data_IF_465830494243
#
_entry.id   IF_465830494243
#
_cell.length_a   1.000
_cell.length_b   1.000
_cell.length_c   1.000
_cell.angle_alpha   90.00
_cell.angle_beta   90.00
_cell.angle_gamma   90.00
#
_symmetry.space_group_name_H-M   'P 1'
#
loop_
_entity.id
_entity.type
_entity.pdbx_description
1 polymer ?
#
# COMPACT_ATOMS: atom_id res chain seq x y z
N UNK A 1 7.47 -8.68 -23.66
CA UNK A 1 7.66 -8.13 -22.65
C UNK A 1 6.65 -8.34 -21.58
N UNK A 2 7.46 -8.09 -20.51
CA UNK A 2 6.82 -8.53 -19.35
C UNK A 2 5.43 -7.35 -18.75
N UNK A 3 4.48 -7.89 -17.83
CA UNK A 3 3.48 -6.92 -17.08
C UNK A 3 2.19 -5.78 -18.43
N UNK A 4 2.14 -7.27 -19.17
CA UNK A 4 1.39 -6.75 -19.87
C UNK A 4 0.32 -7.66 -20.23
N UNK A 5 -0.16 -8.01 -19.73
CA UNK A 5 -1.15 -9.01 -19.26
C UNK A 5 -2.34 -8.14 -18.91
N UNK A 6 -3.60 -8.47 -19.54
CA UNK A 6 -4.86 -7.88 -19.73
C UNK A 6 -5.45 -8.31 -18.15
N UNK A 7 -6.12 -7.11 -17.87
CA UNK A 7 -6.71 -7.61 -16.05
C UNK A 7 -8.23 -7.65 -16.34
N UNK A 8 -8.78 -8.41 -16.30
CA UNK A 8 -10.15 -8.95 -16.48
C UNK A 8 -10.73 -9.73 -15.71
N UNK A 9 -12.09 -9.35 -15.26
CA UNK A 9 -12.81 -10.77 -14.56
C UNK A 9 -12.83 -12.09 -14.24
N UNK A 10 -12.42 -12.62 -15.47
CA UNK A 10 -11.68 -13.94 -15.73
C UNK A 10 -9.91 -14.10 -15.73
N UNK A 11 -9.24 -13.20 -16.17
CA UNK A 11 -7.80 -12.80 -15.23
C UNK A 11 -7.64 -11.47 -14.17
N UNK A 12 -7.95 -11.79 -13.13
CA UNK A 12 -8.10 -10.69 -12.60
C UNK A 12 -6.50 -10.55 -11.65
N UNK A 13 -5.53 -9.39 -11.12
CA UNK A 13 -4.64 -9.61 -10.68
C UNK A 13 -4.56 -9.62 -9.34
N UNK A 14 -4.04 -9.62 -8.56
CA UNK A 14 -3.67 -9.62 -6.72
C UNK A 14 -3.05 -8.32 -6.50
N UNK A 15 -3.49 -8.10 -5.12
CA UNK A 15 -2.61 -7.02 -4.80
C UNK A 15 -2.55 -7.61 -3.03
N UNK A 16 -1.13 -7.94 -2.40
CA UNK A 16 -1.53 -7.70 -1.26
C UNK A 16 -0.65 -6.88 -0.66
N UNK A 17 -0.80 -6.37 0.41
CA UNK A 17 -0.35 -5.30 1.37
C UNK A 17 0.07 -5.87 2.65
N UNK A 18 1.65 -5.76 3.13
CA UNK A 18 2.14 -6.22 4.58
C UNK A 18 1.64 -4.88 5.05
N UNK A 19 1.40 -5.06 6.41
CA UNK A 19 1.11 -3.60 7.36
C UNK A 19 1.98 -4.40 8.95
N UNK A 20 2.94 -3.29 8.86
CA UNK A 20 3.61 -3.24 10.34
C UNK A 20 2.71 -2.68 11.00
N UNK A 21 2.54 -3.41 12.09
CA UNK A 21 1.68 -3.37 13.52
C UNK A 21 2.41 -3.69 14.50
N UNK A 22 3.25 -3.25 14.30
CA UNK A 22 4.95 -3.24 15.82
C UNK A 22 4.73 -2.03 16.57
N UNK A 23 5.10 -2.20 17.70
CA UNK A 23 4.73 -0.93 18.38
C UNK A 23 5.25 0.17 18.37
N UNK A 24 6.26 0.39 17.45
CA UNK A 24 6.83 1.60 17.03
C UNK A 24 5.89 2.55 16.01
N UNK A 25 4.88 1.91 15.45
CA UNK A 25 3.62 2.53 14.44
C UNK A 25 2.73 3.51 15.46
N UNK A 26 2.82 3.23 16.93
CA UNK A 26 2.49 4.21 17.81
C UNK A 26 2.99 5.50 17.88
N UNK A 27 3.98 5.76 17.22
CA UNK A 27 4.73 7.15 17.14
C UNK A 27 4.20 7.91 16.56
N UNK A 28 3.71 9.05 17.03
CA UNK A 28 3.34 10.21 15.79
C UNK A 28 4.33 10.57 14.50
N UNK A 29 3.10 10.72 13.28
CA UNK A 29 4.17 11.21 12.05
C UNK A 29 4.56 12.22 12.55
N UNK A 30 5.90 13.02 12.13
CA UNK A 30 6.33 13.99 12.09
C UNK A 30 5.42 15.31 11.50
N UNK A 31 5.57 15.83 12.83
CA UNK A 31 4.41 17.22 12.89
C UNK A 31 5.13 18.43 11.94
N UNK A 32 6.28 18.98 11.31
CA UNK A 32 6.67 19.18 10.32
C UNK A 32 6.46 19.10 9.04
N UNK A 33 6.22 17.56 8.70
CA UNK A 33 5.32 17.19 7.50
C UNK A 33 3.90 17.45 7.38
N UNK A 34 2.85 17.33 8.70
CA UNK A 34 1.69 17.78 9.12
C UNK A 34 1.46 18.63 8.31
N UNK A 35 3.01 19.98 8.47
CA UNK A 35 2.36 21.43 8.00
C UNK A 35 2.46 21.51 6.39
N UNK A 36 2.86 20.31 5.81
CA UNK A 36 2.89 20.74 4.12
C UNK A 36 1.57 19.82 4.00
N UNK A 37 0.72 19.26 4.56
CA UNK A 37 -0.56 18.80 4.25
C UNK A 37 -1.98 19.96 4.48
N UNK A 38 -1.27 20.98 5.08
CA UNK A 38 -2.34 21.83 5.27
C UNK A 38 -2.49 22.67 3.50
N UNK A 39 -1.78 22.12 2.79
CA UNK A 39 -2.04 22.76 1.01
C UNK A 39 -3.01 21.51 0.64
N UNK A 40 -3.92 22.06 -0.14
CA UNK A 40 -5.02 21.16 -0.67
C UNK A 40 -4.04 20.35 -2.33
N UNK A 41 -3.82 19.06 -2.07
CA UNK A 41 -3.09 18.59 -2.97
C UNK A 41 -4.18 17.67 -3.98
N UNK A 42 -4.39 18.18 -5.24
CA UNK A 42 -4.95 17.57 -6.26
C UNK A 42 -4.34 16.21 -6.59
N UNK A 43 -5.40 15.14 -6.33
CA UNK A 43 -5.10 14.07 -7.25
C UNK A 43 -6.28 13.49 -7.87
N UNK A 44 -6.25 13.40 -9.33
CA UNK A 44 -6.99 13.04 -10.38
C UNK A 44 -8.42 14.16 -10.32
N UNK A 45 -7.82 15.61 -9.93
CA UNK A 45 -8.59 16.81 -10.08
C UNK A 45 -9.44 16.79 -8.78
N UNK A 46 -9.31 16.02 -7.67
CA UNK A 46 -9.72 15.64 -6.42
C UNK A 46 -8.93 16.55 -5.46
N UNK A 47 -9.17 17.39 -4.68
CA UNK A 47 -8.35 18.12 -3.81
C UNK A 47 -8.45 17.33 -2.42
N UNK A 48 -7.53 17.32 -1.67
CA UNK A 48 -7.32 16.54 -0.12
C UNK A 48 -6.34 17.42 0.47
N UNK A 49 -7.73 17.63 1.26
CA UNK A 49 -6.64 18.17 2.75
C UNK A 49 -6.44 17.69 3.98
N UNK A 50 -5.39 17.38 4.43
CA UNK A 50 -5.73 16.36 6.13
C UNK A 50 -5.54 17.40 7.37
N UNK A 51 -6.17 17.31 7.96
CA UNK A 51 -5.79 18.28 9.59
C UNK A 51 -5.43 16.95 9.78
N UNK A 52 -4.16 17.06 10.32
CA UNK A 52 -3.76 15.33 11.22
C UNK A 52 -2.26 15.77 12.05
N UNK A 53 -3.13 17.13 12.46
CA UNK A 53 -2.34 16.98 14.26
C UNK A 53 -2.84 15.89 14.91
N UNK A 54 -1.56 15.09 15.64
CA UNK A 54 -1.26 13.74 16.12
C UNK A 54 -1.79 12.39 15.97
N UNK A 55 -1.50 12.01 14.49
CA UNK A 55 -2.33 10.90 14.16
C UNK A 55 -1.25 10.31 14.46
N UNK A 56 -1.46 8.72 14.65
CA UNK A 56 -0.10 7.80 14.64
C UNK A 56 0.37 6.99 13.47
N UNK A 57 1.71 6.85 12.93
CA UNK A 57 2.03 6.14 11.74
C UNK A 57 0.54 4.66 11.20
N UNK A 58 0.25 4.15 12.48
CA UNK A 58 -0.68 3.03 12.42
C UNK A 58 -1.93 3.70 11.48
N UNK A 59 -2.39 4.87 12.60
CA UNK A 59 -3.82 5.67 12.06
C UNK A 59 -3.53 6.33 10.53
N UNK A 60 -2.24 6.84 10.24
CA UNK A 60 -2.09 7.08 8.87
C UNK A 60 -2.14 6.28 8.20
N UNK A 61 -1.35 4.89 7.93
CA UNK A 61 -1.21 3.61 7.22
C UNK A 61 -3.03 3.39 6.88
N UNK A 62 -3.56 2.95 8.20
CA UNK A 62 -5.01 2.72 7.81
C UNK A 62 -5.95 3.61 7.15
N UNK A 63 -5.98 4.96 7.29
CA UNK A 63 -6.89 5.87 6.38
C UNK A 63 -6.24 5.24 5.09
N UNK A 64 -4.94 5.29 5.20
CA UNK A 64 -4.54 5.55 3.14
C UNK A 64 -4.92 4.23 2.63
N UNK A 65 -4.61 2.84 3.01
CA UNK A 65 -5.44 1.88 2.84
C UNK A 65 -6.99 1.94 3.03
N UNK A 66 -7.49 2.12 3.90
CA UNK A 66 -9.01 2.02 3.97
C UNK A 66 -9.84 3.09 2.78
N UNK A 67 -8.78 4.28 2.24
CA UNK A 67 -8.88 4.87 0.94
C UNK A 67 -8.91 4.87 -0.37
N UNK A 68 -7.06 4.05 -0.36
CA UNK A 68 -7.17 3.02 -1.74
C UNK A 68 -7.96 1.92 -1.78
N UNK A 69 -8.70 1.54 -0.89
CA UNK A 69 -9.11 0.47 -0.79
C UNK A 69 -10.66 1.01 -2.28
N UNK A 70 -11.68 1.63 -0.80
CA UNK A 70 -12.71 2.70 -1.61
C UNK A 70 -12.50 3.04 -2.94
N UNK A 71 -11.16 3.86 -3.28
CA UNK A 71 -10.92 4.11 -4.66
C UNK A 71 -11.09 2.86 -5.60
N UNK A 72 -10.16 1.92 -5.46
CA UNK A 72 -10.55 0.69 -6.64
C UNK A 72 -11.82 0.47 -6.64
N UNK A 73 -12.74 0.03 -5.40
CA UNK A 73 -13.76 -0.26 -6.07
C UNK A 73 -14.31 0.50 -6.59
N UNK A 74 -14.45 2.02 -6.50
CA UNK A 74 -15.32 3.04 -7.55
C UNK A 74 -14.58 2.68 -9.03
N UNK A 75 -12.58 2.28 -9.20
CA UNK A 75 -12.56 2.44 -10.30
C UNK A 75 -13.23 0.99 -11.20
N UNK A 76 -13.30 -0.05 -10.62
CA UNK A 76 -14.25 -1.39 -10.58
C UNK A 76 -15.38 -1.20 -11.12
N UNK A 77 -16.18 -0.05 -10.41
CA UNK A 77 -17.56 0.10 -10.64
C UNK A 77 -18.10 -0.02 -12.49
N UNK A 78 -19.16 -0.49 -12.57
CA UNK A 78 -19.99 0.06 -13.81
C UNK A 78 -21.61 -0.33 -13.47
N UNK A 79 -22.73 -0.14 -14.23
CA UNK A 79 -23.75 -0.13 -14.59
C UNK A 79 -24.10 -1.52 -14.04
N UNK A 80 -23.62 -2.67 -13.97
CA UNK A 80 -24.03 -4.18 -13.28
C UNK A 80 -23.57 -4.41 -12.19
N UNK A 81 -22.74 -3.16 -11.19
CA UNK A 81 -21.70 -4.02 -9.90
C UNK A 81 -20.36 -3.30 -10.39
N UNK A 82 -19.52 -3.60 -8.87
CA UNK A 82 -18.03 -4.17 -9.14
C UNK A 82 -17.95 -5.07 -9.87
N UNK A 83 -16.91 -5.04 -10.51
CA UNK A 83 -16.41 -5.87 -10.87
C UNK A 83 -15.23 -6.34 -10.38
N UNK A 84 -15.09 -7.81 -10.43
CA UNK A 84 -13.85 -8.47 -9.94
C UNK A 84 -12.09 -8.75 -10.48
N UNK A 85 -11.69 -7.34 -10.92
CA UNK A 85 -10.62 -7.29 -11.58
C UNK A 85 -9.32 -7.20 -10.70
N UNK A 86 -9.78 -7.66 -9.52
CA UNK A 86 -8.86 -7.32 -8.59
C UNK A 86 -8.59 -8.76 -7.23
N UNK A 87 -7.96 -9.17 -6.69
CA UNK A 87 -7.83 -10.08 -5.22
C UNK A 87 -7.26 -9.10 -4.39
N UNK A 88 -7.42 -9.11 -3.03
CA UNK A 88 -7.08 -8.02 -2.30
C UNK A 88 -7.02 -8.97 -1.57
N UNK A 89 -5.42 -8.95 -0.66
CA UNK A 89 -4.98 -9.12 0.59
C UNK A 89 -4.30 -8.36 1.48
N UNK A 90 -4.76 -8.01 3.17
CA UNK A 90 -4.05 -7.35 3.86
C UNK A 90 -3.74 -8.34 4.98
N UNK A 91 -1.86 -8.53 5.02
CA UNK A 91 -1.75 -9.18 6.31
C UNK A 91 -0.87 -7.98 7.31
N UNK A 92 -1.71 -7.99 8.30
CA UNK A 92 -0.74 -7.61 9.87
C UNK A 92 0.41 -8.14 10.05
N UNK A 93 1.77 -7.52 10.54
CA UNK A 93 2.39 -8.28 11.24
C UNK A 93 2.93 -7.66 12.87
N UNK A 94 2.78 -7.83 13.47
CA UNK A 94 3.11 -7.08 14.70
C UNK A 94 3.16 -8.50 15.90
N UNK A 95 2.87 -7.82 17.01
CA UNK A 95 2.69 -9.11 18.47
C UNK A 95 2.19 -8.42 19.38
N UNK A 96 2.00 -9.62 20.45
CA UNK A 96 1.46 -8.92 22.04
C UNK A 96 2.62 -9.51 23.08
N UNK A 97 2.46 -9.52 24.15
CA UNK A 97 3.09 -10.12 24.85
C UNK A 97 2.63 -11.86 24.91
N UNK A 98 1.64 -12.50 24.53
CA UNK A 98 1.64 -13.89 23.77
C UNK A 98 2.78 -14.41 22.54
N UNK A 99 3.38 -13.06 21.80
CA UNK A 99 4.54 -13.40 20.90
C UNK A 99 4.01 -12.64 19.40
N UNK A 100 4.69 -13.60 18.21
CA UNK A 100 4.71 -12.63 17.00
C UNK A 100 3.26 -12.95 16.36
N UNK A 101 3.12 -12.27 16.33
CA UNK A 101 1.35 -11.80 15.40
C UNK A 101 0.90 -11.69 13.53
N UNK A 102 1.11 -12.41 12.80
CA UNK A 102 1.06 -12.76 11.43
C UNK A 102 -0.33 -13.45 10.55
N UNK A 103 -1.13 -12.50 10.18
CA UNK A 103 -2.09 -12.93 9.76
C UNK A 103 -3.10 -11.76 8.79
N UNK A 104 -4.08 -12.18 8.53
CA UNK A 104 -5.20 -11.31 7.75
C UNK A 104 -5.66 -10.65 8.70
N UNK A 105 -5.62 -9.20 8.33
CA UNK A 105 -6.02 -8.01 9.02
C UNK A 105 -7.54 -7.41 8.57
N UNK A 106 -8.02 -7.64 7.34
CA UNK A 106 -9.50 -7.16 7.76
C UNK A 106 -10.30 -7.37 8.89
N UNK A 107 -11.06 -6.12 8.57
CA UNK A 107 -12.01 -5.96 10.18
C UNK A 107 -13.17 -6.68 9.44
N UNK A 108 -14.83 -6.91 10.61
CA UNK A 108 -16.12 -7.08 9.72
C UNK A 108 -16.44 -8.16 9.40
N UNK A 109 -17.42 -8.44 8.19
CA UNK A 109 -17.34 -9.72 7.89
C UNK A 109 -16.34 -10.39 6.94
N UNK A 110 -15.20 -9.62 6.47
CA UNK A 110 -14.15 -10.35 5.91
C UNK A 110 -12.97 -10.54 6.84
N UNK A 111 -13.22 -10.63 8.51
CA UNK A 111 -12.07 -11.30 9.21
C UNK A 111 -11.74 -12.59 8.60
N UNK A 112 -10.36 -12.83 9.30
CA UNK A 112 -9.59 -14.29 9.02
C UNK A 112 -9.59 -14.47 7.51
N UNK A 113 -10.11 -13.45 6.29
CA UNK A 113 -9.44 -13.80 5.23
C UNK A 113 -8.42 -13.80 4.35
N UNK A 114 -7.83 -14.13 3.66
CA UNK A 114 -6.53 -14.01 3.47
C UNK A 114 -6.61 -13.22 2.05
N UNK A 115 -7.33 -13.40 0.99
CA UNK A 115 -7.61 -12.68 -0.18
C UNK A 115 -9.02 -12.92 -0.28
N UNK A 116 -9.67 -11.60 -0.68
CA UNK A 116 -10.85 -10.95 -1.23
C UNK A 116 -10.90 -10.40 -2.42
N UNK A 117 -12.43 -10.51 -3.02
CA UNK A 117 -12.36 -10.07 -4.13
C UNK A 117 -12.74 -8.56 -3.82
N UNK A 118 -12.63 -7.95 -5.46
CA UNK A 118 -12.68 -6.33 -4.86
C UNK A 118 -14.34 -5.65 -4.74
N UNK A 119 -15.29 -6.78 -5.38
CA UNK A 119 -16.41 -6.93 -5.19
C UNK A 119 -17.25 -7.22 -4.03
N UNK A 120 -16.45 -8.16 -2.94
CA UNK A 120 -16.72 -8.59 -1.75
C UNK A 120 -16.43 -7.35 -0.95
N UNK A 121 -15.36 -6.75 -1.10
CA UNK A 121 -14.88 -5.25 -0.52
C UNK A 121 -15.49 -4.49 -0.35
N UNK A 122 -16.40 -3.90 -1.80
CA UNK A 122 -17.11 -3.17 -1.93
C UNK A 122 -18.70 -3.15 -1.03
N UNK A 123 -18.80 -4.60 -0.94
CA UNK A 123 -20.11 -4.84 -0.26
C UNK A 123 -20.44 -5.71 1.21
N UNK A 124 -18.61 -5.50 1.79
CA UNK A 124 -18.91 -5.71 3.07
C UNK A 124 -17.99 -4.69 3.97
N UNK A 125 -17.67 -3.55 4.01
CA UNK A 125 -17.41 -2.44 5.00
C UNK A 125 -17.87 -2.88 6.27
N UNK A 126 -16.77 -3.10 7.24
CA UNK A 126 -16.52 -3.05 8.50
C UNK A 126 -17.60 -2.17 8.96
N UNK A 127 -17.75 -1.27 8.99
CA UNK A 127 -18.28 -0.25 9.29
C UNK A 127 -17.86 1.14 8.15
N UNK A 128 -19.56 2.03 8.24
CA UNK A 128 -18.78 3.25 7.90
C UNK A 128 -19.15 4.29 8.79
N UNK A 129 -18.16 5.69 8.47
CA UNK A 129 -17.98 6.56 9.50
C UNK A 129 -18.35 7.74 8.28
N UNK A 130 -18.63 8.72 9.31
CA UNK A 130 -18.92 10.32 9.06
C UNK A 130 -17.50 10.75 9.55
N UNK A 131 -17.34 11.22 8.13
CA UNK A 131 -16.08 12.19 8.15
C UNK A 131 -16.39 13.81 7.45
N UNK A 132 -15.75 14.48 7.87
CA UNK A 132 -15.65 16.06 7.43
C UNK A 132 -14.82 16.46 6.76
N UNK A 133 -14.71 16.58 5.21
CA UNK A 133 -13.60 17.13 4.42
C UNK A 133 -14.07 18.73 3.77
N UNK A 134 -12.89 19.26 4.30
CA UNK A 134 -12.96 20.62 3.43
C UNK A 134 -12.74 20.80 1.68
N UNK A 135 -13.90 21.46 1.40
CA UNK A 135 -13.74 21.34 -0.12
C UNK A 135 -14.11 22.78 -0.58
N UNK A 136 -13.85 23.12 -1.50
CA UNK A 136 -13.89 24.53 -2.35
C UNK A 136 -15.43 25.10 -2.77
N UNK A 137 -15.84 25.87 -2.15
CA UNK A 137 -17.53 26.48 -2.67
C UNK A 137 -17.14 27.20 -4.23
N UNK A 138 -16.56 26.70 -4.99
CA UNK A 138 -16.02 27.44 -6.34
C UNK A 138 -15.95 29.08 -6.21
N UNK A 139 -15.89 29.96 -4.85
CA UNK A 139 -15.79 31.06 -4.43
C UNK A 139 -14.58 31.32 -3.91
N UNK A 140 -14.02 30.36 -3.22
CA UNK A 140 -12.78 30.36 -2.94
C UNK A 140 -12.73 30.04 -1.09
N UNK A 141 -13.98 29.81 -1.04
CA UNK A 141 -14.27 29.46 0.58
C UNK A 141 -14.56 28.16 0.84
N UNK A 142 -13.47 27.53 2.25
CA UNK A 142 -13.28 25.74 2.20
C UNK A 142 -14.32 25.73 2.99
N UNK A 143 -15.26 25.53 2.53
CA UNK A 143 -16.92 24.85 3.56
C UNK A 143 -16.48 22.99 3.89
N UNK A 144 -17.33 23.08 4.92
CA UNK A 144 -17.16 21.56 5.97
C UNK A 144 -18.33 20.63 5.15
N UNK A 145 -17.82 19.72 4.27
CA UNK A 145 -18.27 18.57 3.52
C UNK A 145 -18.73 17.11 4.17
N UNK A 146 -19.61 16.70 5.18
CA UNK A 146 -19.42 15.61 5.26
C UNK A 146 -19.69 14.21 4.29
N UNK A 147 -19.06 13.37 4.25
CA UNK A 147 -18.99 12.12 3.71
C UNK A 147 -18.69 11.14 4.25
N UNK A 148 -19.25 10.01 3.95
CA UNK A 148 -19.03 8.33 4.07
C UNK A 148 -18.22 7.89 3.72
N UNK A 149 -16.93 7.49 4.86
CA UNK A 149 -15.26 6.50 4.79
C UNK A 149 -16.17 5.53 4.93
N UNK A 150 -15.53 4.32 4.44
CA UNK A 150 -16.02 3.13 4.45
C UNK A 150 -14.76 2.44 5.56
N UNK A 151 -14.23 1.71 5.93
CA UNK A 151 -13.21 1.28 6.91
C UNK A 151 -13.52 -0.63 6.88
N UNK A 152 -12.49 -0.97 6.65
CA UNK A 152 -12.07 -2.47 6.19
C UNK A 152 -10.84 -2.89 7.16
N UNK A 153 -10.28 -1.65 7.52
CA UNK A 153 -9.10 -2.18 8.33
C UNK A 153 -8.55 -1.02 9.27
N UNK A 154 -8.42 -2.01 10.64
CA UNK A 154 -8.41 -0.63 11.71
C UNK A 154 -7.08 -0.83 11.79
N UNK A 155 -6.50 0.72 12.61
CA UNK A 155 -5.09 0.54 12.99
C UNK A 155 -5.06 0.10 14.03
N UNK A 156 -3.25 -1.18 14.03
CA UNK A 156 -2.90 -1.99 14.99
C UNK A 156 -1.01 -1.22 15.39
N UNK A 157 -1.15 -1.34 16.82
CA UNK A 157 0.31 -0.87 16.53
C UNK A 157 0.45 -1.47 17.76
N UNK A 158 1.24 -2.71 18.29
CA UNK A 158 1.60 -3.92 19.42
C UNK A 158 2.75 -4.50 18.82
N UNK A 159 3.76 -4.79 20.18
CA UNK A 159 4.67 -5.68 19.86
C UNK A 159 5.34 -5.35 19.44
N UNK A 160 6.67 -6.49 18.69
CA UNK A 160 7.75 -6.62 17.81
C UNK A 160 7.13 -6.46 15.96
N UNK A 161 8.28 -6.63 15.09
CA UNK A 161 8.13 -6.46 13.78
C UNK A 161 8.61 -7.61 13.34
N UNK A 162 7.61 -8.68 13.29
CA UNK A 162 7.95 -10.15 12.93
C UNK A 162 8.20 -10.07 11.40
N UNK A 163 8.76 -9.54 10.47
CA UNK A 163 8.68 -9.29 8.85
C UNK A 163 8.70 -10.02 8.28
N UNK A 164 10.11 -11.39 8.57
CA UNK A 164 10.61 -12.51 7.88
C UNK A 164 9.02 -13.47 7.89
N UNK A 165 8.61 -13.50 9.15
CA UNK A 165 7.15 -14.68 9.29
C UNK A 165 6.24 -13.70 8.19
N UNK A 166 5.64 -12.69 8.12
CA UNK A 166 4.92 -11.77 7.11
C UNK A 166 5.56 -12.15 5.73
N UNK A 167 6.67 -11.80 5.50
CA UNK A 167 7.32 -12.24 3.96
C UNK A 167 7.05 -13.46 3.64
N UNK A 168 6.81 -14.71 4.71
CA UNK A 168 6.98 -16.01 4.64
C UNK A 168 5.12 -16.24 4.51
N UNK A 169 4.44 -15.62 5.04
CA UNK A 169 3.05 -15.80 4.82
C UNK A 169 2.58 -15.22 3.77
N UNK A 170 3.05 -14.07 2.98
CA UNK A 170 3.20 -13.21 1.84
C UNK A 170 3.38 -14.79 0.64
N UNK A 171 4.62 -15.46 0.44
CA UNK A 171 5.00 -16.27 -0.10
C UNK A 171 3.81 -17.40 -0.05
N UNK A 172 3.30 -17.99 0.64
CA UNK A 172 2.55 -19.25 0.80
C UNK A 172 1.33 -19.06 0.20
N UNK A 173 0.36 -17.78 0.56
CA UNK A 173 -0.57 -17.09 -0.23
C UNK A 173 -0.44 -16.79 -1.48
N UNK A 174 0.49 -16.15 -2.24
CA UNK A 174 0.86 -16.32 -3.70
C UNK A 174 1.50 -17.56 -4.16
N UNK A 175 2.16 -18.37 -3.36
CA UNK A 175 1.75 -19.62 -4.46
C UNK A 175 1.01 -20.09 -4.95
N UNK A 176 0.03 -20.50 -3.83
CA UNK A 176 -1.65 -20.90 -4.53
C UNK A 176 -1.97 -19.70 -5.25
N UNK A 177 -2.05 -18.52 -5.15
CA UNK A 177 -2.89 -18.02 -5.97
C UNK A 177 -2.53 -18.03 -6.99
N UNK A 178 -0.96 -17.85 -7.54
CA UNK A 178 0.07 -18.21 -9.13
C UNK A 178 -0.61 -19.31 -9.83
N UNK A 179 -0.54 -20.49 -8.93
CA UNK A 179 -0.88 -22.01 -9.13
C UNK A 179 -2.32 -21.66 -10.13
N UNK A 180 -3.31 -21.13 -9.42
CA UNK A 180 -4.69 -20.69 -10.15
C UNK A 180 -4.57 -20.12 -11.05
N UNK A 181 -3.80 -18.68 -11.14
CA UNK A 181 -3.52 -17.70 -11.78
C UNK A 181 -2.60 -17.70 -12.97
N UNK A 182 -2.13 -18.56 -13.69
CA UNK A 182 -0.62 -18.51 -14.47
C UNK A 182 -0.54 -16.98 -15.76
N UNK A 183 -1.66 -17.17 -16.37
CA UNK A 183 -2.29 -16.34 -17.37
C UNK A 183 -2.77 -15.35 -16.68
N UNK A 184 -2.48 -14.19 -15.77
CA UNK A 184 -3.08 -13.19 -15.16
C UNK A 184 -1.53 -12.06 -14.84
N UNK A 185 -2.05 -10.90 -14.85
CA UNK A 185 -1.03 -10.08 -14.92
C UNK A 185 -0.11 -10.54 -13.00
N UNK A 186 0.85 -10.14 -12.59
CA UNK A 186 1.68 -10.85 -12.00
C UNK A 186 1.37 -10.06 -10.56
N UNK A 187 0.98 -10.71 -9.33
CA UNK A 187 0.82 -10.09 -7.69
C UNK A 187 1.64 -9.02 -7.70
N UNK A 188 0.88 -7.99 -6.86
CA UNK A 188 2.09 -7.26 -6.36
C UNK A 188 1.94 -6.67 -4.56
N UNK A 189 3.34 -6.63 -4.23
CA UNK A 189 3.48 -7.08 -2.79
C UNK A 189 3.72 -6.32 -2.29
N UNK A 190 2.80 -4.93 -1.33
CA UNK A 190 3.63 -3.76 -1.04
C UNK A 190 3.73 -3.74 0.79
N UNK A 191 4.63 -3.80 0.96
CA UNK A 191 5.25 -3.79 2.12
C UNK A 191 4.84 -2.17 2.96
N UNK A 192 4.67 -1.92 4.07
CA UNK A 192 4.85 -0.90 4.75
C UNK A 192 5.01 -0.75 5.78
N UNK A 193 6.59 -0.75 6.44
CA UNK A 193 6.85 -0.28 7.80
C UNK A 193 7.63 0.65 8.11
N UNK A 194 8.39 0.66 9.08
CA UNK A 194 8.95 1.95 9.69
C UNK A 194 10.36 0.89 10.31
N UNK A 195 10.77 -0.27 9.11
CA UNK A 195 11.72 -0.45 8.48
C UNK A 195 12.74 -1.30 9.69
N UNK A 196 12.78 -1.72 10.95
CA UNK A 196 13.20 -2.65 12.05
C UNK A 196 12.03 -3.45 12.04
N UNK A 197 13.26 -5.05 11.66
CA UNK A 197 12.59 -6.14 11.74
C UNK A 197 13.19 -7.58 13.31
N UNK A 198 12.00 -7.59 13.76
CA UNK A 198 12.58 -8.25 15.06
C UNK A 198 12.61 -9.81 15.33
N UNK A 199 12.56 -10.19 14.09
CA UNK A 199 12.56 -11.69 13.86
C UNK A 199 13.68 -12.33 12.89
N UNK A 200 13.71 -12.90 12.15
CA UNK A 200 14.98 -13.38 11.18
C UNK A 200 14.96 -12.67 9.95
N UNK A 201 16.23 -12.65 9.43
CA UNK A 201 16.83 -11.56 8.37
C UNK A 201 15.63 -11.94 7.41
N UNK A 202 14.49 -11.00 6.97
CA UNK A 202 13.55 -11.34 5.63
C UNK A 202 14.10 -11.60 4.00
N UNK A 203 15.26 -11.76 4.11
CA UNK A 203 16.08 -11.41 2.53
C UNK A 203 15.69 -12.49 1.92
N UNK A 204 16.07 -13.68 2.58
CA UNK A 204 15.25 -15.56 1.99
C UNK A 204 13.92 -15.40 1.26
N UNK A 205 12.92 -15.06 2.42
CA UNK A 205 11.78 -15.24 2.01
C UNK A 205 11.18 -13.95 1.21
N UNK A 206 11.97 -12.50 0.81
CA UNK A 206 11.50 -11.73 -0.02
C UNK A 206 12.00 -12.20 -1.47
N UNK A 207 12.81 -12.73 -1.64
CA UNK A 207 13.47 -13.29 -2.60
C UNK A 207 12.67 -14.68 -3.42
N UNK A 208 12.46 -15.22 -2.20
CA UNK A 208 11.19 -16.58 -2.63
C UNK A 208 9.97 -15.85 -3.17
N UNK A 209 9.17 -14.57 -2.68
CA UNK A 209 8.42 -13.68 -3.23
C UNK A 209 8.53 -13.65 -5.12
N UNK A 210 9.55 -12.76 -4.91
CA UNK A 210 10.28 -12.45 -5.96
C UNK A 210 10.35 -13.06 -7.26
N UNK A 211 10.88 -14.50 -6.91
CA UNK A 211 10.84 -15.79 -7.54
C UNK A 211 9.55 -16.10 -8.37
N UNK A 212 8.59 -16.40 -7.70
CA UNK A 212 7.22 -16.66 -8.04
C UNK A 212 6.92 -15.67 -9.76
N UNK A 213 6.25 -16.28 -10.45
CA UNK A 213 5.86 -15.51 -11.52
C UNK A 213 4.62 -16.42 -12.27
N UNK A 214 3.55 -15.50 -12.63
CA UNK A 214 3.13 -15.77 -14.01
C UNK A 214 3.86 -15.96 -15.34
N UNK A 215 3.16 -15.83 -16.23
CA UNK A 215 3.51 -16.27 -17.68
C UNK A 215 4.03 -14.56 -18.27
N UNK A 216 3.43 -13.59 -17.51
CA UNK A 216 3.74 -12.24 -17.94
C UNK A 216 4.80 -11.44 -17.31
N UNK A 217 5.64 -12.07 -16.22
CA UNK A 217 6.28 -11.75 -15.79
C UNK A 217 6.51 -12.21 -13.47
N UNK A 218 7.51 -12.11 -13.20
CA UNK A 218 7.66 -11.71 -11.65
C UNK A 218 6.91 -11.36 -10.81
N UNK A 219 6.65 -11.82 -9.50
CA UNK A 219 5.79 -10.75 -8.53
C UNK A 219 6.41 -9.88 -8.50
N UNK A 220 5.87 -8.70 -8.02
CA UNK A 220 6.76 -7.37 -7.37
C UNK A 220 6.58 -7.27 -6.31
N UNK A 221 7.71 -6.85 -5.58
CA UNK A 221 7.45 -6.40 -3.83
C UNK A 221 7.97 -5.37 -4.29
N UNK A 222 6.91 -4.47 -3.49
CA UNK A 222 7.44 -2.60 -3.31
C UNK A 222 7.28 -2.63 -2.04
N UNK A 223 8.39 -1.67 -0.98
CA UNK A 223 8.46 -1.17 -0.09
C UNK A 223 8.16 -0.13 0.38
N UNK A 224 7.73 0.65 1.73
CA UNK A 224 7.50 1.57 1.62
C UNK A 224 7.73 2.05 3.41
N UNK A 225 8.86 2.94 3.41
CA UNK A 225 9.70 3.50 4.63
C UNK A 225 8.64 4.25 5.16
N UNK A 226 8.10 4.28 6.66
CA UNK A 226 7.40 5.47 7.07
C UNK A 226 8.62 6.06 8.12
N UNK A 227 9.19 6.83 8.71
CA UNK A 227 10.10 7.06 9.25
C UNK A 227 9.35 8.35 9.90
N UNK A 228 10.09 8.52 11.85
CA UNK A 228 9.64 9.58 12.38
C UNK A 228 11.10 10.21 12.09
N UNK A 229 11.76 10.30 11.41
CA UNK A 229 13.12 11.29 11.26
C UNK A 229 13.01 12.46 10.48
N UNK A 230 13.41 13.24 10.71
CA UNK A 230 13.34 14.72 9.85
C UNK A 230 14.03 14.73 8.38
N UNK A 231 14.53 13.55 7.98
CA UNK A 231 15.05 13.26 6.81
C UNK A 231 14.78 13.35 5.80
N UNK A 232 14.73 14.06 4.14
CA UNK A 232 14.22 14.09 3.02
C UNK A 232 13.74 12.80 2.48
N UNK A 233 12.22 12.68 2.18
CA UNK A 233 11.82 11.70 1.98
C UNK A 233 12.61 11.67 -0.13
N UNK A 234 12.84 10.30 -0.31
CA UNK A 234 13.17 9.94 -1.45
C UNK A 234 11.68 8.62 -2.02
N UNK A 235 11.17 9.15 -3.10
CA UNK A 235 10.42 8.38 -3.99
C UNK A 235 11.38 8.02 -4.96
N UNK A 236 10.81 6.63 -5.48
CA UNK A 236 11.51 5.64 -6.38
C UNK A 236 12.85 5.51 -6.51
N UNK A 237 13.58 5.84 -5.50
CA UNK A 237 15.13 5.81 -5.23
C UNK A 237 15.79 4.91 -6.67
N UNK A 238 17.15 5.36 -7.12
CA UNK A 238 17.55 4.80 -8.01
C UNK A 238 19.10 4.63 -7.65
N UNK A 239 19.42 4.70 -6.38
CA UNK A 239 20.58 4.30 -5.51
C UNK A 239 20.06 4.26 -3.65
N UNK A 240 21.14 3.96 -2.68
CA UNK A 240 21.30 3.72 -1.85
C UNK A 240 22.04 5.14 -0.92
N UNK A 241 22.48 5.71 -1.77
CA UNK A 241 23.50 6.68 -1.15
C UNK A 241 22.95 7.87 -0.62
N UNK A 242 21.72 8.07 -0.60
CA UNK A 242 20.68 9.42 -0.31
C UNK A 242 19.86 8.68 1.02
N UNK A 243 20.07 7.37 1.31
CA UNK A 243 19.28 6.77 2.30
C UNK A 243 19.65 7.11 3.46
N UNK A 244 19.35 7.38 4.88
CA UNK A 244 19.79 8.00 5.97
C UNK A 244 20.55 6.76 6.96
N UNK A 245 19.09 5.55 6.79
CA UNK A 245 19.75 4.81 8.02
C UNK A 245 19.44 2.99 7.27
N UNK A 246 20.10 2.54 7.68
CA UNK A 246 20.92 0.85 7.19
C UNK A 246 18.69 0.05 6.99
N UNK A 247 18.08 0.13 7.49
CA UNK A 247 16.86 -0.64 7.60
C UNK A 247 16.55 0.47 6.37
N UNK A 248 16.18 1.55 5.46
CA UNK A 248 15.84 1.87 4.57
C UNK A 248 16.74 1.30 3.14
N UNK A 249 18.16 1.38 3.46
CA UNK A 249 19.18 0.37 2.43
C UNK A 249 18.37 -0.82 2.67
N UNK A 250 18.19 -1.66 3.41
CA UNK A 250 18.08 -2.83 3.57
C UNK A 250 16.70 -3.15 2.45
N UNK A 251 15.60 -2.35 3.00
CA UNK A 251 14.35 -2.21 2.64
C UNK A 251 14.17 -1.57 0.63
N UNK A 252 15.44 -0.93 0.37
CA UNK A 252 16.06 -0.45 -1.35
C UNK A 252 16.17 -1.72 -1.46
N UNK A 253 17.15 -2.65 -1.32
CA UNK A 253 17.76 -3.93 -1.98
C UNK A 253 16.77 -5.01 -1.78
N UNK A 254 16.16 -4.94 -0.82
CA UNK A 254 14.64 -6.12 -0.80
C UNK A 254 13.88 -5.55 -2.39
N UNK A 255 13.40 -4.39 -2.14
CA UNK A 255 12.72 -4.10 -3.25
C UNK A 255 12.46 -4.33 -4.61
N UNK A 256 11.85 -4.89 -5.13
CA UNK A 256 11.67 -5.03 -6.95
C UNK A 256 12.15 -3.89 -7.84
N UNK A 257 13.08 -4.05 -8.94
CA UNK A 257 13.50 -3.07 -9.67
C UNK A 257 11.98 -2.22 -10.27
N UNK A 258 11.77 -1.08 -10.71
CA UNK A 258 10.36 -0.59 -11.21
C UNK A 258 10.49 -1.09 -12.48
N UNK A 259 9.41 -1.82 -13.27
CA UNK A 259 9.01 -1.86 -14.39
C UNK A 259 8.74 -0.57 -14.79
N UNK A 260 9.01 -0.54 -16.24
CA UNK A 260 9.18 0.53 -17.29
C UNK A 260 7.77 1.07 -17.64
N UNK A 261 6.48 0.34 -17.23
CA UNK A 261 5.12 1.01 -17.70
C UNK A 261 5.10 1.77 -15.96
N UNK A 262 5.62 1.27 -15.11
CA UNK A 262 5.34 2.21 -13.10
C UNK A 262 6.25 3.47 -13.56
N UNK A 263 7.43 3.38 -13.98
CA UNK A 263 8.63 4.66 -14.24
C UNK A 263 7.57 5.61 -14.96
N UNK A 264 6.70 5.11 -16.31
CA UNK A 264 5.82 6.01 -16.92
C UNK A 264 5.05 6.73 -16.22
N UNK A 265 4.45 5.82 -15.63
CA UNK A 265 3.38 6.27 -14.81
C UNK A 265 3.56 7.57 -13.32
N UNK A 266 5.02 6.92 -13.02
CA UNK A 266 5.82 7.98 -12.25
C UNK A 266 5.94 9.59 -12.62
N UNK A 267 7.01 9.35 -13.71
CA UNK A 267 7.47 10.75 -14.53
C UNK A 267 6.22 11.29 -15.61
N UNK A 268 5.07 11.00 -15.59
CA UNK A 268 3.85 11.54 -15.64
C UNK A 268 3.58 12.00 -14.52
N UNK A 269 3.58 11.79 -13.19
CA UNK A 269 3.12 12.38 -12.02
C UNK A 269 4.36 13.50 -11.51
N UNK A 270 5.11 13.50 -12.43
CA UNK A 270 6.47 14.66 -11.76
C UNK A 270 7.42 13.94 -10.99
N UNK A 271 7.38 12.39 -10.51
CA UNK A 271 8.45 11.47 -9.86
C UNK A 271 9.59 11.59 -11.06
N UNK A 272 10.77 12.06 -10.01
CA UNK A 272 11.98 11.67 -10.41
C UNK A 272 12.30 9.99 -10.84
N UNK A 273 11.46 9.22 -11.14
CA UNK A 273 11.80 8.05 -11.73
C UNK A 273 13.00 7.16 -13.43
N UNK A 274 13.73 6.65 -12.93
CA UNK A 274 14.95 6.51 -14.01
C UNK A 274 14.96 4.83 -13.89
N UNK A 275 15.51 4.63 -15.04
CA UNK A 275 15.67 3.15 -15.19
C UNK A 275 16.11 2.14 -14.12
N UNK A 276 16.96 2.80 -13.21
CA UNK A 276 17.33 1.85 -11.91
C UNK A 276 16.94 2.58 -10.68
N UNK A 277 14.92 2.87 -10.83
CA UNK A 277 14.70 3.02 -9.91
C UNK A 277 13.81 1.77 -9.25
N UNK A 278 14.21 1.81 -8.14
CA UNK A 278 13.18 0.72 -7.45
C UNK A 278 11.62 1.09 -6.61
N UNK A 279 10.89 -0.06 -6.51
CA UNK A 279 9.45 -0.02 -5.66
C UNK A 279 9.75 0.48 -4.34
N UNK A 280 10.57 1.83 -4.25
CA UNK A 280 11.15 1.60 -3.06
C UNK A 280 10.41 3.30 -2.23
N UNK A 281 10.21 3.44 -1.15
CA UNK A 281 9.86 4.78 -1.05
C UNK A 281 10.45 4.78 0.26
N UNK A 282 11.39 5.53 0.44
CA UNK A 282 11.80 6.29 2.25
C UNK A 282 10.96 7.32 2.74
N UNK A 283 10.98 7.51 4.19
CA UNK A 283 10.15 8.71 4.74
C UNK A 283 9.29 9.01 3.84
N UNK A 284 8.06 8.25 3.83
CA UNK A 284 7.06 8.96 2.99
C UNK A 284 5.94 9.36 3.79
N UNK A 285 5.66 10.32 3.46
CA UNK A 285 4.21 11.16 4.39
C UNK A 285 3.11 10.56 3.64
N UNK A 286 2.06 10.66 4.05
CA UNK A 286 0.66 10.43 3.83
C UNK A 286 0.31 11.00 1.93
N UNK A 287 0.80 11.96 1.72
CA UNK A 287 1.33 12.00 0.31
C UNK A 287 1.80 11.66 -0.59
N UNK A 288 2.90 10.98 -0.52
CA UNK A 288 3.77 9.94 -1.28
C UNK A 288 3.55 7.96 -1.03
N UNK A 289 3.04 8.15 -0.11
CA UNK A 289 1.93 6.88 0.57
C UNK A 289 1.10 6.75 -0.69
N UNK A 290 0.18 7.89 -0.80
CA UNK A 290 -0.68 7.90 -1.79
C UNK A 290 -0.73 7.75 -3.46
N UNK A 291 0.31 8.52 -3.75
CA UNK A 291 0.96 8.77 -4.77
C UNK A 291 1.42 7.25 -4.97
N UNK A 292 2.81 6.96 -4.16
CA UNK A 292 3.03 5.59 -4.46
C UNK A 292 2.10 4.16 -4.73
N UNK A 293 0.92 3.90 -3.40
CA UNK A 293 0.25 3.02 -4.09
C UNK A 293 -0.62 3.18 -5.21
N UNK A 294 -0.98 4.47 -5.57
CA UNK A 294 -1.50 4.84 -7.15
C UNK A 294 -0.94 3.77 -8.02
N UNK A 295 0.49 4.53 -8.45
CA UNK A 295 1.22 3.88 -9.30
C UNK A 295 1.73 2.28 -8.92
N UNK A 296 1.87 2.13 -7.92
CA UNK A 296 1.83 0.04 -7.77
C UNK A 296 0.76 -0.49 -8.17
N UNK A 297 -0.58 0.35 -7.89
CA UNK A 297 -1.75 -0.35 -8.01
C UNK A 297 -2.32 0.58 -9.44
N UNK A 298 -1.81 1.06 -10.32
CA UNK A 298 -2.34 1.01 -11.47
C UNK A 298 -1.74 0.32 -13.00
N UNK A 299 -2.95 -0.60 -13.29
CA UNK A 299 -1.81 -0.97 -14.51
C UNK A 299 -2.62 -0.74 -15.49
N UNK A 300 -1.41 -0.78 -16.39
CA UNK A 300 -1.53 0.01 -17.71
C UNK A 300 -3.19 -0.77 -18.82
N UNK A 301 -3.75 -2.32 -18.25
CA UNK A 301 -4.00 -2.95 -19.30
C UNK A 301 -5.71 -2.97 -18.66
N UNK A 302 -6.06 -1.98 -17.37
CA UNK A 302 -7.86 -2.38 -17.14
C UNK A 302 -8.99 -2.45 -18.35
N UNK A 303 -9.43 -3.67 -18.31
CA UNK A 303 -10.57 -4.06 -19.41
C UNK A 303 -11.30 -3.16 -18.73
#
# INVERSE_FOLDING_TARGET
>A
MPYTAEISRTNPSCFLFLIDQSGSMQDVMDPTNILAMDRPMVVDGRSYTHTASGKTKAQGVADVINKLLYNLTIQCAKSEGVRDYYEIGVVGYGGDSSGARVGPAFNGELTGRELVTIGEIANHPARIEERTKKVDDGAGELIDQKIKFPIWFDPVADGGTPMSQAMTKAQAILTEWVAGHSASFPPIVINITDGEWTDADPTSAADSIKALATDDGNILLLNIHISSNQAASAEFADDESRLADQYAKFLFRLSSPLPSYMQAVARQMGLPASEMSRGFSFNADMVSLIRFLKIGTTPSNLR
#
